data_IF_893979277720
#
_entry.id   IF_893979277720
#
_cell.length_a   1.000
_cell.length_b   1.000
_cell.length_c   1.000
_cell.angle_alpha   90.00
_cell.angle_beta   90.00
_cell.angle_gamma   90.00
#
_symmetry.space_group_name_H-M   'P 1'
#
loop_
_entity.id
_entity.type
_entity.pdbx_description
1 polymer ?
#
# COMPACT_ATOMS: atom_id res chain seq x y z
N UNK A 1 -17.22 0.14 7.51
CA UNK A 1 -16.48 -1.01 7.44
C UNK A 1 -15.32 -0.63 7.07
N UNK A 2 -14.20 -1.57 7.59
CA UNK A 2 -13.00 -1.83 7.31
C UNK A 2 -12.95 -3.30 6.27
N UNK A 3 -11.70 -3.45 5.86
CA UNK A 3 -11.38 -3.97 4.19
C UNK A 3 -11.05 -5.37 4.19
N UNK A 4 -11.33 -6.06 6.16
CA UNK A 4 -11.45 -7.59 6.19
C UNK A 4 -10.57 -8.37 5.99
N UNK A 5 -9.23 -7.97 5.60
CA UNK A 5 -7.63 -8.71 5.64
C UNK A 5 -7.88 -10.35 6.48
N UNK A 6 -8.32 -10.06 7.57
CA UNK A 6 -8.02 -10.96 8.30
C UNK A 6 -9.21 -11.43 9.49
N UNK A 7 -10.64 -11.29 8.51
CA UNK A 7 -12.04 -12.02 9.36
C UNK A 7 -13.35 -10.69 8.76
N UNK A 8 -14.18 -10.98 9.05
CA UNK A 8 -15.14 -10.40 8.82
C UNK A 8 -15.17 -8.93 8.90
N UNK A 9 -15.38 -7.76 8.29
CA UNK A 9 -15.72 -6.52 8.08
C UNK A 9 -16.57 -6.26 9.20
N UNK A 10 -15.31 -4.74 9.94
CA UNK A 10 -15.90 -4.31 11.57
C UNK A 10 -16.21 -3.06 10.90
N UNK A 11 -17.48 -2.61 11.44
CA UNK A 11 -17.78 -1.58 11.99
C UNK A 11 -17.09 -0.36 13.15
N UNK A 12 -16.59 0.44 11.83
CA UNK A 12 -16.19 1.75 12.62
C UNK A 12 -16.99 2.86 12.72
N UNK A 13 -17.26 3.87 13.81
CA UNK A 13 -17.82 4.47 14.30
C UNK A 13 -17.26 5.77 14.27
N UNK A 14 -17.79 6.86 13.52
CA UNK A 14 -16.56 8.55 13.47
C UNK A 14 -18.11 9.75 13.79
N UNK A 15 -17.38 10.38 14.82
CA UNK A 15 -18.85 11.47 14.97
C UNK A 15 -17.49 12.53 14.07
N UNK A 16 -18.40 14.05 14.09
CA UNK A 16 -17.87 14.86 13.01
C UNK A 16 -16.79 15.48 13.48
N UNK A 17 -16.39 15.25 15.24
CA UNK A 17 -15.22 16.07 15.48
C UNK A 17 -13.95 14.77 14.99
N UNK A 18 -14.51 13.67 15.17
CA UNK A 18 -13.23 13.04 14.43
C UNK A 18 -13.14 12.56 13.06
N UNK A 19 -14.15 13.35 12.44
CA UNK A 19 -13.80 13.55 11.02
C UNK A 19 -12.89 14.42 10.70
N UNK A 20 -13.46 15.58 11.68
CA UNK A 20 -12.52 17.36 11.76
C UNK A 20 -10.84 16.49 11.77
N UNK A 21 -10.47 16.02 12.70
CA UNK A 21 -8.87 15.25 13.26
C UNK A 21 -8.86 14.81 12.31
N UNK A 22 -9.57 13.80 11.16
CA UNK A 22 -8.75 13.34 10.32
C UNK A 22 -8.76 14.28 9.15
N UNK A 23 -9.56 15.07 8.89
CA UNK A 23 -9.03 16.14 7.75
C UNK A 23 -8.29 17.17 8.47
N UNK A 24 -7.41 17.60 9.38
CA UNK A 24 -6.66 18.16 9.97
C UNK A 24 -4.70 17.36 9.75
N UNK A 25 -5.37 15.91 10.31
CA UNK A 25 -3.93 14.87 9.89
C UNK A 25 -3.87 14.72 8.41
N UNK A 26 -4.86 15.14 7.26
CA UNK A 26 -4.47 14.85 6.20
C UNK A 26 -3.90 16.71 5.40
N UNK A 27 -4.23 16.94 5.87
CA UNK A 27 -3.31 18.83 5.67
C UNK A 27 -2.40 18.68 6.13
N UNK A 28 -2.11 18.37 7.66
CA UNK A 28 -0.75 18.37 7.47
C UNK A 28 0.39 17.63 7.54
N UNK A 29 -0.51 15.91 7.08
CA UNK A 29 0.10 15.35 6.39
C UNK A 29 1.00 15.37 4.78
N UNK A 30 -0.33 15.93 4.05
CA UNK A 30 0.30 16.33 2.75
C UNK A 30 0.91 17.44 2.49
N UNK A 31 1.47 18.09 3.75
CA UNK A 31 1.80 19.63 3.51
C UNK A 31 3.38 19.19 3.20
N UNK A 32 4.15 17.66 3.54
CA UNK A 32 5.19 17.08 3.65
C UNK A 32 5.44 16.95 2.07
N UNK A 33 4.89 16.82 1.44
CA UNK A 33 5.02 16.31 -0.49
C UNK A 33 4.09 17.31 -1.22
N UNK A 34 2.85 17.87 -0.93
CA UNK A 34 1.96 18.89 -1.37
C UNK A 34 2.11 20.56 -0.73
N UNK A 35 2.21 21.25 -1.95
CA UNK A 35 1.87 22.78 -1.29
C UNK A 35 0.85 23.18 -2.34
N UNK A 36 0.93 25.02 -1.41
CA UNK A 36 -0.66 25.67 -2.25
C UNK A 36 -0.45 25.53 -3.96
N UNK A 37 -1.41 25.12 -4.71
CA UNK A 37 -1.24 25.50 -5.85
C UNK A 37 -1.10 24.46 -6.71
N UNK A 38 -0.62 23.56 -6.14
CA UNK A 38 -0.78 21.55 -6.71
C UNK A 38 -1.84 21.39 -6.82
N UNK A 39 -1.83 20.50 -7.83
CA UNK A 39 -3.15 20.13 -8.71
C UNK A 39 -2.84 18.47 -8.21
N UNK A 40 -3.67 17.95 -7.19
CA UNK A 40 -3.74 16.49 -6.76
C UNK A 40 -4.84 15.85 -7.31
N UNK A 41 -4.37 14.49 -7.96
CA UNK A 41 -5.04 13.36 -8.32
C UNK A 41 -5.20 12.37 -7.47
N UNK A 42 -6.56 12.54 -6.83
CA UNK A 42 -6.63 11.48 -5.74
C UNK A 42 -7.94 9.93 -6.26
N UNK A 43 -6.71 9.10 -6.22
CA UNK A 43 -7.31 7.68 -6.71
C UNK A 43 -7.64 6.72 -5.51
N UNK A 44 -8.37 7.50 -4.54
CA UNK A 44 -8.90 6.40 -3.72
C UNK A 44 -10.45 6.59 -3.40
N UNK A 45 -11.58 5.83 -2.95
CA UNK A 45 -12.46 5.96 -3.07
C UNK A 45 -13.05 7.39 -2.49
N UNK A 46 -13.94 8.43 -2.89
CA UNK A 46 -14.11 9.84 -2.81
C UNK A 46 -15.63 10.50 -2.81
N UNK A 47 -16.27 8.93 -3.32
CA UNK A 47 -17.81 9.58 -4.14
C UNK A 47 -18.77 9.91 -2.82
N UNK A 48 -18.59 9.02 -1.59
CA UNK A 48 -19.13 9.12 -0.37
C UNK A 48 -18.86 10.12 0.56
N UNK A 49 -19.79 11.47 1.13
CA UNK A 49 -19.23 11.95 2.10
C UNK A 49 -18.28 11.20 3.38
N UNK A 50 -17.59 11.74 3.94
CA UNK A 50 -16.92 11.03 4.76
C UNK A 50 -15.70 9.93 4.54
N UNK A 51 -16.19 10.03 3.03
CA UNK A 51 -14.82 8.53 2.60
C UNK A 51 -13.31 9.15 2.74
N UNK A 52 -12.77 8.01 2.19
CA UNK A 52 -10.90 8.32 2.61
C UNK A 52 -11.00 9.03 1.66
N UNK A 53 -10.72 9.38 0.53
CA UNK A 53 -11.30 10.54 -1.01
C UNK A 53 -11.72 11.87 -0.25
N UNK A 54 -13.01 11.45 0.02
CA UNK A 54 -13.60 13.09 0.18
C UNK A 54 -12.56 13.77 1.52
N UNK A 55 -12.63 13.15 2.69
CA UNK A 55 -11.91 14.18 3.29
C UNK A 55 -10.23 14.42 3.43
N UNK A 56 -9.60 13.62 2.52
CA UNK A 56 -8.48 13.93 2.14
C UNK A 56 -8.74 14.95 0.74
N UNK A 57 -9.40 15.22 0.11
CA UNK A 57 -10.14 16.46 -0.97
C UNK A 57 -10.30 17.80 0.28
N UNK A 58 -11.31 17.66 1.33
CA UNK A 58 -11.18 18.85 2.24
C UNK A 58 -9.71 19.20 3.17
N UNK A 59 -9.01 18.47 3.27
CA UNK A 59 -7.50 18.93 3.95
C UNK A 59 -6.90 19.38 2.77
N UNK A 60 -6.53 18.77 1.60
CA UNK A 60 -5.95 19.57 0.41
C UNK A 60 -6.43 20.81 0.13
N UNK A 61 -7.72 21.18 0.28
CA UNK A 61 -8.66 22.22 -0.36
C UNK A 61 -7.76 23.83 1.02
N UNK A 62 -7.71 22.96 2.44
CA UNK A 62 -7.75 23.58 3.18
C UNK A 62 -5.92 23.93 3.39
N UNK A 63 -4.90 22.99 2.55
CA UNK A 63 -3.92 23.64 1.97
C UNK A 63 -3.86 24.51 0.70
N UNK A 64 -4.68 24.75 0.19
CA UNK A 64 -4.86 25.42 -0.83
C UNK A 64 -4.28 24.78 -1.87
N UNK A 65 -4.56 23.45 -2.08
CA UNK A 65 -4.27 23.00 -3.65
C UNK A 65 -5.72 22.49 -4.34
N UNK A 66 -5.50 21.81 -5.31
CA UNK A 66 -7.00 21.98 -6.58
C UNK A 66 -6.40 20.21 -6.47
N UNK A 67 -7.38 19.70 -4.90
CA UNK A 67 -7.73 18.45 -5.68
C UNK A 67 -8.44 17.95 -6.73
N UNK A 68 -8.37 16.62 -7.21
CA UNK A 68 -9.55 16.00 -8.22
C UNK A 68 -9.50 14.91 -7.68
N UNK A 69 -10.68 14.42 -7.52
CA UNK A 69 -11.43 13.16 -6.93
C UNK A 69 -11.36 12.54 -8.32
N UNK A 70 -10.89 11.16 -8.46
CA UNK A 70 -11.44 10.05 -9.20
C UNK A 70 -11.67 8.89 -9.02
N UNK A 71 -11.49 8.55 -8.24
CA UNK A 71 -11.48 7.44 -7.40
C UNK A 71 -10.52 6.23 -7.75
N UNK A 72 -10.71 4.75 -7.51
CA UNK A 72 -9.66 3.54 -8.06
C UNK A 72 -9.36 3.78 -9.53
N UNK A 73 -8.58 3.66 -9.63
CA UNK A 73 -7.73 3.22 -11.21
C UNK A 73 -8.63 2.25 -12.13
N UNK A 74 -9.52 2.18 -13.17
CA UNK A 74 -10.57 1.49 -13.65
C UNK A 74 -9.62 1.25 -14.77
N UNK A 75 -8.86 2.28 -15.60
CA UNK A 75 -8.45 2.11 -16.93
C UNK A 75 -7.69 3.14 -16.94
N UNK A 76 -6.56 2.61 -16.97
CA UNK A 76 -5.00 3.43 -17.11
C UNK A 76 -5.28 4.59 -18.12
N UNK A 77 -5.44 4.24 -18.93
CA UNK A 77 -5.27 5.21 -20.40
C UNK A 77 -6.58 6.47 -19.67
N UNK A 78 -7.41 6.47 -19.11
CA UNK A 78 -8.42 7.10 -18.62
C UNK A 78 -7.63 8.15 -17.75
N UNK A 79 -6.98 7.64 -16.78
CA UNK A 79 -6.76 7.99 -15.32
C UNK A 79 -5.57 9.34 -16.62
N UNK A 80 -4.61 8.13 -17.02
CA UNK A 80 -3.92 9.14 -17.25
C UNK A 80 -3.86 10.26 -18.23
N UNK A 81 -4.95 10.48 -19.35
CA UNK A 81 -5.68 11.79 -20.07
C UNK A 81 -6.22 12.53 -19.16
N UNK A 82 -6.67 12.30 -17.77
CA UNK A 82 -7.02 12.90 -16.89
C UNK A 82 -5.58 13.89 -15.93
N UNK A 83 -5.03 13.23 -16.01
CA UNK A 83 -3.63 13.73 -15.12
C UNK A 83 -3.45 14.65 -16.50
N UNK A 84 -2.97 14.27 -17.37
CA UNK A 84 -2.48 15.41 -18.22
C UNK A 84 -3.74 16.60 -19.02
N UNK A 85 -5.21 16.98 -18.76
CA UNK A 85 -6.03 17.54 -18.61
C UNK A 85 -6.39 18.46 -17.74
N UNK A 86 -6.35 17.76 -16.73
CA UNK A 86 -6.71 18.38 -15.26
C UNK A 86 -4.98 19.11 -14.99
N UNK A 87 -3.88 18.88 -15.70
CA UNK A 87 -2.51 19.01 -15.38
C UNK A 87 -1.89 18.68 -13.52
N UNK A 88 -2.18 17.64 -13.37
CA UNK A 88 -2.24 17.24 -12.10
C UNK A 88 -0.80 17.02 -11.84
N UNK A 89 -0.05 17.07 -10.74
CA UNK A 89 0.92 16.84 -10.54
C UNK A 89 1.39 16.01 -9.39
N UNK A 90 0.73 16.04 -8.26
CA UNK A 90 0.80 14.93 -6.93
C UNK A 90 -0.22 13.66 -7.49
N UNK A 91 -0.14 12.77 -6.87
CA UNK A 91 -1.06 11.76 -7.07
C UNK A 91 -0.97 11.19 -5.74
N UNK A 92 -2.23 10.45 -5.14
CA UNK A 92 -2.81 9.92 -3.94
C UNK A 92 -3.46 8.26 -4.74
N UNK A 93 -2.47 7.23 -4.58
CA UNK A 93 -3.52 6.16 -4.29
C UNK A 93 -2.18 4.62 -3.60
N UNK A 94 -3.25 3.45 -4.27
CA UNK A 94 -2.33 2.40 -3.35
C UNK A 94 -1.08 2.21 -5.32
N UNK A 95 -0.26 1.68 -4.33
CA UNK A 95 1.18 1.34 -4.47
C UNK A 95 1.01 0.50 -6.22
N UNK A 96 0.81 -0.18 -6.22
CA UNK A 96 0.18 -1.02 -7.11
C UNK A 96 -0.66 -0.75 -8.54
N UNK A 97 -1.56 -0.22 -8.35
CA UNK A 97 -2.51 1.19 -9.31
C UNK A 97 -1.49 2.44 -10.09
N UNK A 98 -0.56 2.78 -8.88
CA UNK A 98 0.46 3.53 -9.50
C UNK A 98 1.60 3.30 -10.12
N UNK A 99 1.75 2.30 -9.77
CA UNK A 99 2.83 1.26 -10.62
C UNK A 99 2.11 1.07 -12.20
N UNK A 100 1.07 0.47 -12.15
CA UNK A 100 0.67 0.23 -13.29
C UNK A 100 0.48 1.56 -13.81
N UNK A 101 -0.27 2.36 -13.52
CA UNK A 101 -0.21 3.74 -14.49
C UNK A 101 1.23 3.80 -15.37
N UNK A 102 2.00 4.02 -14.27
CA UNK A 102 3.65 4.92 -14.56
C UNK A 102 4.20 3.44 -15.47
N UNK A 103 3.64 2.09 -15.27
CA UNK A 103 4.38 1.38 -16.65
C UNK A 103 3.26 1.99 -17.93
N UNK A 104 2.24 1.85 -17.70
CA UNK A 104 1.04 2.10 -18.96
C UNK A 104 1.89 3.32 -19.92
N UNK A 105 2.18 4.19 -18.88
CA UNK A 105 3.00 5.68 -19.34
C UNK A 105 4.11 5.40 -20.19
N UNK A 106 4.73 4.81 -19.34
CA UNK A 106 6.16 4.34 -19.84
C UNK A 106 6.23 3.31 -21.50
N UNK A 107 4.97 3.24 -21.52
CA UNK A 107 4.78 2.35 -22.71
C UNK A 107 4.01 2.93 -24.01
N UNK A 108 3.22 3.53 -23.64
CA UNK A 108 2.24 4.59 -24.43
C UNK A 108 2.47 6.49 -24.62
N UNK A 109 4.03 6.19 -23.90
CA UNK A 109 4.42 7.66 -23.66
C UNK A 109 3.13 9.15 -23.55
N UNK A 110 2.08 8.97 -22.97
CA UNK A 110 1.16 9.80 -22.75
C UNK A 110 2.21 11.13 -21.72
N UNK A 111 2.30 10.74 -20.81
CA UNK A 111 2.83 12.20 -20.17
C UNK A 111 4.08 12.67 -20.71
N UNK A 112 3.94 14.10 -20.20
CA UNK A 112 5.73 14.58 -20.69
C UNK A 112 6.57 14.55 -19.35
N UNK A 113 7.43 14.19 -19.84
CA UNK A 113 8.32 14.14 -18.22
C UNK A 113 8.49 15.63 -17.57
N UNK A 114 8.37 14.38 -15.88
CA UNK A 114 8.29 15.63 -14.81
C UNK A 114 7.05 16.19 -14.81
N UNK A 115 5.81 16.01 -15.41
CA UNK A 115 3.88 15.89 -15.13
C UNK A 115 4.21 15.57 -13.63
N UNK A 116 4.52 14.17 -13.53
CA UNK A 116 4.81 14.48 -11.63
C UNK A 116 5.49 14.37 -10.94
N UNK A 117 5.51 15.45 -10.43
CA UNK A 117 6.45 15.82 -9.22
C UNK A 117 6.32 14.50 -7.55
N UNK A 118 5.17 14.51 -7.26
CA UNK A 118 5.29 13.71 -6.09
C UNK A 118 3.85 12.61 -5.79
N UNK A 119 4.45 12.16 -5.57
CA UNK A 119 3.28 11.21 -5.25
C UNK A 119 2.99 10.42 -3.82
N UNK A 120 1.84 10.44 -2.67
CA UNK A 120 1.73 9.68 -1.77
C UNK A 120 1.05 7.97 -2.10
N UNK A 121 1.77 6.91 -1.41
CA UNK A 121 1.21 5.64 -1.76
C UNK A 121 0.69 5.24 -0.53
N UNK A 122 -0.63 5.07 -0.38
CA UNK A 122 -1.21 4.51 0.81
C UNK A 122 -2.50 3.35 0.23
N UNK A 123 -2.83 2.70 1.74
CA UNK A 123 -3.86 1.59 1.66
C UNK A 123 -3.43 0.15 1.36
N UNK A 124 -1.74 -0.26 1.08
CA UNK A 124 -1.44 -1.37 0.75
C UNK A 124 0.00 -0.74 1.02
N UNK A 125 0.77 -2.13 1.00
CA UNK A 125 2.31 -2.08 1.58
C UNK A 125 3.01 -1.87 0.47
N UNK A 126 4.10 -0.38 0.56
CA UNK A 126 4.59 -0.36 -0.58
C UNK A 126 6.19 -1.02 -0.98
N UNK A 127 6.10 -1.78 -1.89
CA UNK A 127 7.06 -2.68 -2.07
C UNK A 127 8.23 -1.71 -2.55
N UNK A 128 9.67 -2.12 -2.18
CA UNK A 128 10.91 -1.52 -2.39
C UNK A 128 10.96 -1.28 -4.21
N UNK A 129 10.49 -2.17 -4.82
CA UNK A 129 10.32 -2.27 -6.33
C UNK A 129 9.90 -1.78 -6.70
N UNK A 130 8.45 -1.73 -6.45
CA UNK A 130 7.55 -0.25 -7.09
C UNK A 130 7.74 0.82 -6.48
N UNK A 131 8.74 1.22 -4.96
CA UNK A 131 8.93 2.56 -5.00
C UNK A 131 10.08 2.61 -6.31
N UNK A 132 11.30 1.82 -6.33
CA UNK A 132 11.71 2.30 -7.43
C UNK A 132 11.30 2.75 -9.04
N UNK A 133 10.59 1.84 -9.48
CA UNK A 133 10.00 1.61 -10.39
C UNK A 133 9.13 2.97 -10.68
N UNK A 134 8.96 3.58 -9.86
CA UNK A 134 7.89 4.88 -10.06
C UNK A 134 8.75 6.21 -10.01
N UNK A 135 10.09 5.84 -9.17
CA UNK A 135 11.11 6.61 -9.00
C UNK A 135 11.65 7.05 -10.35
N UNK A 136 12.04 5.92 -11.28
CA UNK A 136 12.32 6.06 -12.53
C UNK A 136 11.79 6.12 -13.43
N UNK A 137 10.45 5.87 -13.66
CA UNK A 137 9.82 6.18 -14.51
C UNK A 137 9.67 7.38 -14.72
N UNK A 138 8.94 8.19 -13.67
CA UNK A 138 8.74 9.57 -13.56
C UNK A 138 9.18 10.35 -12.57
N UNK A 139 10.08 10.17 -12.53
CA UNK A 139 11.26 11.04 -12.30
C UNK A 139 10.85 11.91 -10.69
N UNK A 140 10.12 11.16 -10.17
CA UNK A 140 8.75 12.16 -9.55
C UNK A 140 9.46 11.22 -7.34
N UNK A 141 9.21 12.14 -6.25
CA UNK A 141 9.45 11.46 -5.41
C UNK A 141 8.23 10.58 -4.69
N UNK A 142 8.54 9.70 -3.91
CA UNK A 142 7.77 8.64 -3.30
C UNK A 142 7.83 8.39 -2.07
N UNK A 143 6.71 9.14 -1.33
CA UNK A 143 6.33 9.12 0.09
C UNK A 143 5.47 7.66 0.39
N UNK A 144 5.36 7.26 1.83
CA UNK A 144 4.51 6.30 1.92
C UNK A 144 3.52 6.69 3.36
N UNK A 145 2.50 6.07 3.27
CA UNK A 145 1.41 6.44 4.53
C UNK A 145 1.29 5.13 5.09
N UNK A 146 0.99 5.27 6.76
CA UNK A 146 1.02 4.54 7.29
C UNK A 146 -0.34 4.48 8.16
N UNK A 147 -1.73 3.40 7.92
CA UNK A 147 -2.79 4.16 8.33
C UNK A 147 -4.16 3.21 7.88
N UNK A 148 -4.99 3.07 9.03
CA UNK A 148 -6.10 2.12 8.28
C UNK A 148 -7.65 3.01 9.34
N UNK A 149 -8.68 1.88 9.24
CA UNK A 149 -9.86 2.82 9.19
C UNK A 149 -10.06 2.96 10.97
N UNK A 150 -9.51 2.13 11.47
CA UNK A 150 -9.10 2.55 12.72
C UNK A 150 -8.41 3.20 13.59
N UNK A 151 -7.43 3.96 12.87
CA UNK A 151 -6.34 4.99 13.50
C UNK A 151 -7.31 6.49 12.55
N UNK A 152 -8.28 6.25 12.29
CA UNK A 152 -9.01 7.13 11.59
C UNK A 152 -8.32 7.99 10.44
N UNK A 153 -8.22 6.85 9.31
CA UNK A 153 -7.65 6.98 8.09
C UNK A 153 -6.02 7.45 8.02
N UNK A 154 -5.79 7.39 9.59
CA UNK A 154 -4.29 8.58 9.17
C UNK A 154 -3.39 7.88 10.32
N UNK A 155 -2.60 7.66 10.00
CA UNK A 155 -1.56 7.34 11.61
C UNK A 155 0.13 7.93 11.14
N UNK A 156 0.62 7.94 10.11
CA UNK A 156 1.53 8.67 10.02
C UNK A 156 2.45 8.55 8.07
N UNK A 157 2.70 9.74 8.10
CA UNK A 157 2.84 10.04 7.04
C UNK A 157 4.80 10.35 6.81
N UNK A 158 5.49 9.89 5.87
CA UNK A 158 7.12 9.91 5.38
C UNK A 158 7.05 10.99 5.09
N UNK A 159 8.35 11.93 5.73
CA UNK A 159 8.77 13.21 5.41
C UNK A 159 9.93 12.85 4.26
N UNK A 160 10.15 13.94 3.95
CA UNK A 160 11.53 14.40 2.85
C UNK A 160 13.19 12.90 2.81
N UNK A 161 13.05 12.77 4.28
CA UNK A 161 14.30 11.72 4.55
C UNK A 161 13.60 10.61 4.34
N UNK A 162 13.00 10.09 4.12
CA UNK A 162 12.15 8.50 3.95
C UNK A 162 12.65 7.98 4.50
N UNK A 163 13.14 8.16 6.13
CA UNK A 163 13.29 7.11 6.80
C UNK A 163 12.28 6.87 8.68
N UNK A 164 11.20 6.42 7.71
CA UNK A 164 10.04 5.98 8.49
C UNK A 164 8.96 6.69 8.05
N UNK A 165 7.87 6.89 8.46
CA UNK A 165 6.60 7.67 8.83
C UNK A 165 6.49 8.11 9.93
N UNK A 166 6.30 9.78 10.38
CA UNK A 166 5.81 10.29 11.47
C UNK A 166 5.07 10.14 11.91
N UNK A 167 4.84 9.56 13.47
CA UNK A 167 2.97 9.45 13.80
C UNK A 167 2.42 10.34 14.18
N UNK A 168 1.26 10.46 13.93
CA UNK A 168 0.26 11.05 14.65
C UNK A 168 0.51 11.32 16.01
N UNK A 169 1.10 11.65 16.61
CA UNK A 169 0.95 11.66 18.25
C UNK A 169 0.60 12.46 19.01
N UNK A 170 -0.39 13.04 18.58
CA UNK A 170 -1.20 14.06 19.23
C UNK A 170 -2.62 13.39 19.20
N UNK A 171 -3.04 12.49 18.65
CA UNK A 171 -4.11 11.77 18.52
C UNK A 171 -4.08 10.26 18.56
N UNK A 172 -2.67 9.74 18.70
CA UNK A 172 -2.44 8.29 18.70
C UNK A 172 -1.75 8.01 19.72
N UNK A 173 -1.44 7.12 20.76
CA UNK A 173 -0.46 6.66 21.41
C UNK A 173 0.00 5.32 20.83
N UNK A 174 1.14 5.31 20.36
CA UNK A 174 1.39 3.93 19.81
C UNK A 174 2.66 3.12 20.45
N UNK A 175 2.41 1.87 20.54
CA UNK A 175 3.45 1.04 21.35
C UNK A 175 3.47 0.36 20.32
N UNK A 176 5.34 -0.36 20.63
CA UNK A 176 5.06 -1.64 19.96
C UNK A 176 4.99 -3.24 20.99
N UNK A 177 4.71 -4.50 19.96
CA UNK A 177 4.57 -5.17 21.41
C UNK A 177 5.04 -6.29 20.73
N UNK A 178 5.71 -7.59 21.73
CA UNK A 178 6.06 -8.97 21.37
C UNK A 178 4.34 -9.26 21.04
N UNK A 179 4.56 -9.77 20.09
CA UNK A 179 2.83 -10.27 19.45
C UNK A 179 2.56 -11.88 20.13
N UNK A 180 3.39 -12.61 21.36
CA UNK A 180 2.73 -14.08 21.82
C UNK A 180 2.95 -13.22 23.19
N UNK A 181 3.45 -12.61 23.75
CA UNK A 181 3.12 -12.48 25.36
C UNK A 181 2.63 -10.87 25.62
N UNK A 182 2.52 -9.95 24.66
CA UNK A 182 1.90 -8.79 24.67
C UNK A 182 2.89 -7.65 25.35
N UNK A 183 4.01 -8.35 25.65
CA UNK A 183 4.55 -6.99 26.23
C UNK A 183 5.47 -6.04 25.55
N UNK A 184 5.62 -4.77 25.97
CA UNK A 184 6.38 -3.60 25.30
C UNK A 184 7.74 -3.52 24.87
N UNK A 185 8.11 -3.45 24.01
CA UNK A 185 9.39 -3.56 23.51
C UNK A 185 9.84 -2.54 22.94
N UNK A 186 11.59 -2.31 23.90
CA UNK A 186 11.86 -0.79 23.54
C UNK A 186 11.79 -0.82 21.99
N UNK A 187 12.23 1.22 22.17
CA UNK A 187 12.69 1.60 20.94
C UNK A 187 13.39 0.85 19.38
N UNK A 188 13.33 0.43 19.09
CA UNK A 188 14.49 -0.37 17.86
C UNK A 188 14.04 -1.67 17.82
N UNK A 189 13.20 -2.68 18.62
CA UNK A 189 13.01 -3.52 18.51
C UNK A 189 11.95 -3.44 17.18
N UNK A 190 12.09 -4.93 17.10
CA UNK A 190 10.72 -5.56 15.79
C UNK A 190 9.50 -6.38 16.88
N UNK A 191 8.24 -5.68 16.94
CA UNK A 191 7.04 -6.32 17.03
C UNK A 191 5.56 -5.66 16.51
N UNK A 192 4.71 -6.08 16.88
CA UNK A 192 3.23 -5.71 16.64
C UNK A 192 3.08 -4.45 16.48
N UNK A 193 2.76 -3.69 15.74
CA UNK A 193 1.97 -2.22 16.28
C UNK A 193 0.31 -2.49 16.94
N UNK A 194 0.96 -1.67 18.23
CA UNK A 194 -0.50 -1.68 18.79
C UNK A 194 -0.95 -0.13 19.45
N UNK A 195 -2.08 0.75 18.82
CA UNK A 195 -2.24 2.13 19.00
C UNK A 195 -3.57 2.02 19.93
N UNK A 196 -3.28 3.58 20.92
CA UNK A 196 -4.37 4.16 21.78
C UNK A 196 -4.98 5.14 21.35
N UNK A 197 -6.30 5.15 20.74
CA UNK A 197 -7.24 6.69 20.11
C UNK A 197 -6.98 7.51 21.51
N UNK A 198 -6.76 8.79 21.20
CA UNK A 198 -6.44 9.92 22.59
C UNK A 198 -7.22 10.68 22.53
N UNK A 199 -7.89 10.93 21.59
CA UNK A 199 -9.12 12.27 21.36
C UNK A 199 -10.17 11.84 20.43
N UNK A 200 -10.39 10.38 20.17
CA UNK A 200 -11.36 10.13 19.64
C UNK A 200 -12.82 9.98 20.03
N UNK A 201 -13.56 10.40 19.87
CA UNK A 201 -14.95 10.41 20.96
C UNK A 201 -16.01 9.45 20.38
N UNK A 202 -16.04 9.19 19.37
CA UNK A 202 -17.52 7.91 18.83
C UNK A 202 -17.41 6.52 19.04
N UNK A 203 -15.82 6.36 19.04
CA UNK A 203 -15.36 4.63 19.09
C UNK A 203 -13.78 4.53 19.35
N UNK A 204 -13.52 4.87 20.92
CA UNK A 204 -11.97 4.97 21.30
C UNK A 204 -11.85 3.94 21.32
N UNK A 205 -10.33 3.65 21.18
CA UNK A 205 -9.88 2.27 20.81
C UNK A 205 -8.41 2.29 21.94
N UNK A 206 -8.58 1.30 22.81
CA UNK A 206 -6.99 0.98 23.71
C UNK A 206 -6.50 -0.14 23.65
N UNK A 207 -5.40 0.31 23.04
CA UNK A 207 -4.75 -1.11 22.88
C UNK A 207 -5.12 -1.97 21.76
N UNK A 208 -5.60 -1.22 20.58
CA UNK A 208 -6.06 -2.05 19.69
C UNK A 208 -4.73 -2.15 18.82
N UNK A 209 -5.14 -3.60 18.52
CA UNK A 209 -3.46 -4.67 18.00
C UNK A 209 -4.12 -4.42 16.38
N UNK A 210 -2.84 -4.00 15.61
CA UNK A 210 -3.20 -3.85 14.16
C UNK A 210 -2.81 -4.82 13.20
N UNK A 211 -1.98 -6.07 14.08
CA UNK A 211 -1.51 -6.92 13.19
C UNK A 211 -0.20 -6.79 12.26
N UNK A 212 0.02 -4.86 12.01
CA UNK A 212 1.01 -4.87 11.23
C UNK A 212 2.14 -5.11 12.28
N UNK A 213 3.48 -5.41 11.22
CA UNK A 213 5.07 -5.67 12.14
C UNK A 213 5.72 -4.59 11.80
N UNK A 214 6.71 -3.83 12.92
CA UNK A 214 7.06 -2.60 12.64
C UNK A 214 8.38 -2.73 13.97
N UNK A 215 8.88 -1.21 14.44
CA UNK A 215 9.29 -0.47 14.93
C UNK A 215 9.24 0.66 15.44
N UNK A 216 9.41 1.16 16.36
CA UNK A 216 9.95 2.91 16.61
C UNK A 216 11.27 2.78 16.11
N UNK A 217 11.36 3.85 15.49
CA UNK A 217 12.76 3.67 14.92
C UNK A 217 13.51 4.82 15.73
N UNK A 218 14.52 4.87 16.61
CA UNK A 218 15.16 5.38 17.91
C UNK A 218 15.75 6.52 17.24
N UNK A 219 16.08 7.62 18.19
CA UNK A 219 16.86 9.12 17.61
C UNK A 219 15.75 10.04 16.77
N UNK A 220 16.58 10.81 16.35
CA UNK A 220 15.95 12.00 15.77
C UNK A 220 15.89 11.78 13.81
N UNK A 221 14.40 12.37 13.83
CA UNK A 221 15.08 12.40 12.36
C UNK A 221 15.39 13.33 11.30
N UNK A 222 16.65 12.54 10.46
CA UNK A 222 17.27 14.10 9.67
C UNK A 222 16.19 14.89 8.75
N UNK A 223 15.31 15.15 9.08
CA UNK A 223 14.17 16.36 8.80
C UNK A 223 14.13 16.98 9.80
N UNK A 224 15.48 16.58 11.07
CA UNK A 224 15.09 18.02 12.15
C UNK A 224 13.72 17.70 12.88
N UNK A 225 12.49 16.89 12.90
CA UNK A 225 11.18 16.87 13.55
C UNK A 225 11.64 15.84 15.51
N UNK A 226 10.94 15.95 15.82
CA UNK A 226 11.31 15.35 17.23
C UNK A 226 10.14 14.81 17.23
N UNK A 227 9.02 14.49 16.62
CA UNK A 227 7.90 13.24 16.33
C UNK A 227 8.16 12.07 16.11
N UNK A 228 8.06 10.84 16.70
CA UNK A 228 7.93 9.55 16.89
C UNK A 228 7.99 8.68 15.21
N UNK A 229 8.84 8.13 14.90
CA UNK A 229 9.01 7.43 13.28
C UNK A 229 8.66 5.80 13.73
N UNK A 230 7.56 5.23 13.27
CA UNK A 230 7.33 3.98 12.80
C UNK A 230 8.45 3.64 11.23
N UNK A 231 8.81 2.16 11.60
CA UNK A 231 9.76 2.08 10.37
C UNK A 231 8.48 1.34 9.23
N UNK A 232 8.63 1.40 8.33
CA UNK A 232 7.79 0.63 7.23
C UNK A 232 7.26 -0.40 7.41
N UNK A 233 5.78 -0.30 7.12
CA UNK A 233 5.11 -1.93 7.12
C UNK A 233 5.65 -2.56 5.82
N UNK A 234 6.40 -3.91 6.70
CA UNK A 234 6.60 -4.80 5.03
C UNK A 234 5.54 -6.52 5.34
N UNK A 235 4.95 -6.09 6.84
CA UNK A 235 4.72 -7.65 7.02
C UNK A 235 3.44 -7.46 7.89
N UNK A 236 2.77 -8.27 8.20
CA UNK A 236 1.77 -8.69 9.26
C UNK A 236 1.46 -9.48 10.14
N UNK A 237 1.39 -9.85 11.46
CA UNK A 237 1.38 -10.85 12.34
C UNK A 237 1.03 -12.21 11.60
N UNK A 238 0.28 -11.90 10.99
CA UNK A 238 -0.75 -13.29 10.52
C UNK A 238 -0.51 -13.33 8.90
N UNK A 239 -0.07 -12.32 8.29
CA UNK A 239 0.13 -12.21 6.96
C UNK A 239 1.06 -13.26 5.69
N UNK A 240 0.94 -13.90 4.99
CA UNK A 240 2.04 -14.90 4.20
C UNK A 240 0.91 -16.45 4.71
N UNK A 241 1.60 -17.41 3.62
CA UNK A 241 1.52 -18.67 3.37
C UNK A 241 3.01 -19.01 4.58
N UNK A 242 2.67 -20.24 5.21
CA UNK A 242 3.67 -21.06 6.01
C UNK A 242 4.34 -21.84 5.01
N UNK A 243 5.85 -21.63 5.09
CA UNK A 243 6.12 -22.93 4.12
C UNK A 243 7.70 -23.32 5.26
N UNK A 244 7.31 -24.08 5.77
CA UNK A 244 8.10 -24.38 6.94
C UNK A 244 8.73 -23.50 7.98
N UNK A 245 9.59 -23.21 8.24
CA UNK A 245 10.52 -21.96 9.07
C UNK A 245 10.12 -20.60 8.30
N UNK A 246 9.73 -20.49 7.69
CA UNK A 246 9.38 -18.67 6.82
C UNK A 246 7.75 -18.75 6.61
N UNK A 247 7.67 -17.55 5.95
CA UNK A 247 6.39 -17.52 5.34
C UNK A 247 6.73 -16.57 4.02
N UNK A 248 5.47 -17.24 2.97
CA UNK A 248 5.17 -16.22 1.46
C UNK A 248 4.92 -15.19 2.35
N UNK A 249 4.74 -14.18 1.45
CA UNK A 249 3.88 -12.68 1.38
C UNK A 249 3.75 -12.51 0.48
N UNK A 250 2.75 -12.01 0.23
CA UNK A 250 2.71 -11.04 -1.35
C UNK A 250 3.30 -9.89 -1.73
N UNK A 251 4.60 -9.27 -0.22
CA UNK A 251 5.25 -8.49 -0.72
C UNK A 251 6.63 -9.11 -1.50
N UNK A 252 7.14 -10.13 -1.09
CA UNK A 252 7.69 -10.76 -1.16
C UNK A 252 7.91 -10.97 -2.81
N UNK A 253 6.31 -11.31 -3.20
CA UNK A 253 6.05 -11.50 -4.78
C UNK A 253 5.93 -10.31 -5.84
N UNK A 254 5.53 -9.14 -5.11
CA UNK A 254 5.92 -8.06 -5.37
C UNK A 254 7.47 -7.35 -5.79
N UNK A 255 8.01 -7.82 -4.72
CA UNK A 255 9.41 -7.25 -5.06
C UNK A 255 10.17 -8.06 -6.29
N UNK A 256 9.50 -9.39 -6.23
CA UNK A 256 10.09 -10.51 -7.17
C UNK A 256 9.46 -9.91 -9.25
N UNK A 257 8.17 -9.87 -8.72
CA UNK A 257 7.16 -9.89 -10.03
C UNK A 257 7.10 -8.69 -10.95
N UNK A 258 7.37 -7.41 -9.79
CA UNK A 258 7.08 -5.93 -10.73
C UNK A 258 8.58 -5.35 -11.16
N UNK A 259 9.74 -6.45 -10.90
CA UNK A 259 10.77 -6.04 -11.47
C UNK A 259 11.09 -6.28 -13.26
N UNK A 260 9.80 -7.18 -13.53
CA UNK A 260 9.64 -7.64 -15.13
C UNK A 260 8.81 -6.26 -15.41
N UNK A 261 9.26 -5.97 -16.23
CA UNK A 261 8.09 -4.98 -16.92
C UNK A 261 7.08 -4.74 -17.28
N UNK A 262 7.29 -6.06 -18.02
CA UNK A 262 5.42 -6.13 -18.69
C UNK A 262 4.51 -6.96 -18.20
N UNK A 263 4.72 -6.80 -16.85
CA UNK A 263 3.91 -7.04 -15.47
C UNK A 263 3.28 -5.90 -15.30
N UNK A 264 1.44 -5.51 -15.02
CA UNK A 264 1.04 -4.69 -14.76
C UNK A 264 0.51 -5.06 -13.20
N UNK A 265 -0.28 -6.30 -12.85
CA UNK A 265 -0.97 -6.70 -12.02
C UNK A 265 -0.61 -8.41 -11.56
N UNK A 266 -0.79 -8.64 -10.82
CA UNK A 266 -1.26 -10.47 -10.27
C UNK A 266 -1.84 -10.62 -9.33
N UNK A 267 -2.77 -11.94 -9.50
CA UNK A 267 -3.26 -12.56 -8.26
C UNK A 267 -2.38 -14.21 -7.48
N UNK A 268 -2.26 -14.41 -6.77
CA UNK A 268 -2.04 -15.40 -6.24
C UNK A 268 -2.81 -16.50 -5.46
N UNK A 269 -2.95 -17.52 -5.87
CA UNK A 269 -3.78 -18.45 -5.13
C UNK A 269 -2.75 -19.73 -4.74
N UNK A 270 -2.48 -20.05 -2.88
CA UNK A 270 -2.19 -20.75 -2.61
C UNK A 270 -3.05 -22.18 -2.21
N UNK A 271 -2.69 -23.57 -2.50
CA UNK A 271 -3.06 -24.63 -2.53
C UNK A 271 -2.08 -25.45 -1.60
N UNK A 272 -2.32 -25.78 -0.74
CA UNK A 272 -1.50 -26.77 0.15
C UNK A 272 -2.49 -28.26 0.16
N UNK A 273 -2.12 -29.45 -0.41
CA UNK A 273 -2.59 -30.65 -0.24
C UNK A 273 -2.04 -32.15 -0.28
N UNK A 274 -1.80 -32.57 0.83
CA UNK A 274 -1.63 -33.98 0.94
C UNK A 274 0.42 -34.08 0.75
N UNK A 275 1.17 -33.18 1.39
CA UNK A 275 2.47 -33.08 1.03
C UNK A 275 2.99 -32.30 -0.39
N UNK A 276 1.66 -32.15 -1.00
CA UNK A 276 2.48 -31.17 -2.47
C UNK A 276 1.89 -29.58 -2.27
N UNK A 277 2.74 -28.64 -2.67
CA UNK A 277 2.13 -27.14 -2.01
C UNK A 277 1.84 -26.72 -3.49
N UNK A 278 1.11 -25.98 -4.42
CA UNK A 278 0.71 -25.34 -5.65
C UNK A 278 0.70 -23.89 -5.66
N UNK A 279 1.25 -23.13 -6.08
CA UNK A 279 1.56 -21.62 -6.02
C UNK A 279 0.76 -21.57 -7.52
N UNK A 280 -0.49 -20.87 -7.85
CA UNK A 280 -0.74 -20.20 -8.68
C UNK A 280 -0.45 -19.09 -8.75
N UNK A 281 0.08 -18.35 -9.95
CA UNK A 281 -0.02 -17.03 -10.05
C UNK A 281 -0.78 -16.57 -11.68
N UNK A 282 -1.93 -16.05 -11.35
CA UNK A 282 -2.54 -14.94 -12.74
C UNK A 282 -2.00 -13.37 -12.76
N UNK A 283 -1.54 -13.49 -14.14
CA UNK A 283 -0.40 -12.59 -14.50
C UNK A 283 -1.62 -11.53 -15.53
N UNK A 284 -1.81 -10.15 -14.95
CA UNK A 284 -2.11 -9.71 -15.86
C UNK A 284 -0.38 -8.75 -16.74
N UNK A 285 -0.81 -9.05 -17.94
CA UNK A 285 0.18 -8.51 -19.02
C UNK A 285 -0.03 -6.95 -19.39
N UNK A 286 1.10 -5.98 -19.96
CA UNK A 286 0.74 -5.22 -20.60
C UNK A 286 0.24 -5.76 -22.28
N UNK A 287 -0.40 -4.58 -22.75
CA UNK A 287 -0.98 -5.45 -24.16
C UNK A 287 0.09 -5.67 -24.93
N UNK A 288 -0.37 -6.59 -26.24
CA UNK A 288 0.69 -7.03 -27.03
C UNK A 288 1.77 -7.39 -26.63
N UNK A 289 1.77 -8.48 -25.41
CA UNK A 289 3.32 -9.06 -24.38
C UNK A 289 2.66 -10.59 -24.94
N UNK A 290 3.38 -11.35 -25.37
CA UNK A 290 3.55 -12.88 -25.40
C UNK A 290 3.53 -13.38 -23.70
N UNK A 291 3.13 -14.08 -23.36
CA UNK A 291 2.87 -14.75 -22.01
C UNK A 291 4.05 -15.69 -22.05
N UNK A 292 4.35 -16.35 -23.16
CA UNK A 292 5.36 -17.55 -23.02
C UNK A 292 6.66 -16.70 -23.33
N UNK A 293 6.84 -15.52 -23.50
CA UNK A 293 8.49 -14.93 -23.91
C UNK A 293 8.85 -14.56 -22.14
N UNK A 294 7.68 -14.47 -21.08
CA UNK A 294 8.24 -13.76 -20.05
C UNK A 294 8.35 -15.11 -18.98
N UNK A 295 7.54 -16.15 -19.17
CA UNK A 295 7.08 -17.45 -18.68
C UNK A 295 9.01 -17.88 -17.68
N UNK A 296 9.69 -18.01 -18.60
CA UNK A 296 10.86 -18.13 -17.91
C UNK A 296 11.24 -17.28 -16.87
N UNK A 297 11.20 -16.33 -16.91
CA UNK A 297 11.67 -14.98 -16.32
C UNK A 297 10.92 -15.07 -15.02
N UNK A 298 9.50 -14.88 -15.21
CA UNK A 298 8.68 -15.35 -13.98
C UNK A 298 9.46 -16.46 -13.00
N UNK A 299 9.12 -17.80 -13.63
CA UNK A 299 9.93 -18.67 -13.27
C UNK A 299 10.95 -18.97 -12.05
N UNK A 300 12.40 -17.57 -12.96
CA UNK A 300 13.25 -17.43 -12.22
C UNK A 300 13.00 -16.49 -11.10
N UNK A 301 12.66 -15.04 -11.50
CA UNK A 301 11.80 -14.58 -10.11
C UNK A 301 11.67 -14.93 -9.37
N UNK A 302 10.48 -15.90 -9.12
CA UNK A 302 9.11 -16.65 -8.62
C UNK A 302 10.31 -17.73 -7.39
N UNK A 303 11.31 -18.94 -8.26
CA UNK A 303 12.10 -19.47 -7.36
C UNK A 303 13.46 -18.72 -6.66
N UNK A 304 14.14 -17.46 -6.77
CA UNK A 304 14.64 -16.65 -6.21
C UNK A 304 13.97 -16.19 -5.10
N UNK A 305 12.86 -16.23 -4.58
CA UNK A 305 12.42 -16.10 -3.14
C UNK A 305 12.42 -16.89 -2.22
N UNK A 306 13.40 -16.66 -1.46
CA UNK A 306 13.85 -17.66 -0.07
C UNK A 306 12.88 -17.38 0.88
N UNK A 307 11.86 -19.08 0.85
CA UNK A 307 13.21 -20.19 0.89
C UNK A 307 12.08 -21.49 -0.58
N UNK A 308 11.55 -20.87 -1.58
CA UNK A 308 10.85 -21.07 -2.23
C UNK A 308 11.99 -22.44 -3.06
N UNK A 309 13.28 -21.96 -2.85
CA UNK A 309 14.58 -22.93 -3.91
C UNK A 309 14.20 -24.10 -3.33
N UNK A 310 14.17 -24.47 -2.11
CA UNK A 310 14.79 -25.69 -1.61
C UNK A 310 13.41 -26.60 -1.71
N UNK A 311 12.25 -25.84 -1.98
CA UNK A 311 10.92 -26.50 -1.88
C UNK A 311 11.03 -26.86 -2.95
N UNK A 312 11.27 -26.05 -4.23
CA UNK A 312 10.84 -26.76 -5.78
C UNK A 312 12.09 -27.81 -6.15
N UNK A 313 13.38 -27.38 -5.53
CA UNK A 313 14.43 -28.79 -5.97
C UNK A 313 13.93 -30.06 -5.37
N UNK A 314 13.10 -29.99 -3.85
CA UNK A 314 12.55 -31.45 -3.63
C UNK A 314 11.65 -31.61 -4.08
N UNK A 315 11.14 -31.10 -4.97
CA UNK A 315 9.67 -31.33 -5.77
C UNK A 315 8.62 -31.38 -5.08
N UNK A 316 8.15 -30.58 -3.96
CA UNK A 316 7.42 -30.49 -3.38
C UNK A 316 6.39 -29.11 -3.37
N UNK A 317 7.09 -28.60 -4.46
CA UNK A 317 6.82 -27.39 -4.77
C UNK A 317 5.60 -27.51 -6.18
N UNK A 318 5.10 -27.11 -6.48
CA UNK A 318 4.26 -26.81 -7.99
C UNK A 318 4.13 -24.96 -7.97
N UNK A 319 4.95 -24.84 -8.84
CA UNK A 319 4.40 -22.96 -9.56
C UNK A 319 3.34 -23.35 -11.29
N UNK A 320 2.28 -23.02 -11.00
CA UNK A 320 1.40 -22.72 -11.77
C UNK A 320 1.49 -21.52 -12.30
N UNK A 321 1.69 -21.04 -13.75
CA UNK A 321 1.67 -19.46 -14.06
C UNK A 321 0.10 -19.88 -15.43
N UNK A 322 -0.58 -18.92 -15.69
CA UNK A 322 -1.74 -18.28 -15.93
C UNK A 322 -1.98 -16.92 -16.43
N UNK A 323 -2.28 -16.13 -17.55
CA UNK A 323 -2.94 -15.16 -17.45
C UNK A 323 -4.19 -14.89 -16.70
N UNK A 324 -4.60 -13.77 -16.65
CA UNK A 324 -5.81 -13.23 -16.28
C UNK A 324 -6.23 -12.58 -17.58
N UNK A 325 -7.76 -13.18 -17.93
CA UNK A 325 -8.32 -12.91 -19.22
C UNK A 325 -8.81 -11.21 -18.57
N UNK A 326 -8.85 -10.47 -19.10
CA UNK A 326 -9.06 -9.19 -19.08
C UNK A 326 -9.97 -8.60 -17.74
N UNK A 327 -9.74 -7.45 -17.14
CA UNK A 327 -9.85 -7.03 -15.87
C UNK A 327 -10.93 -7.64 -14.95
N UNK A 328 -10.75 -8.43 -14.00
CA UNK A 328 -12.32 -8.73 -12.96
C UNK A 328 -12.57 -6.93 -12.70
N UNK A 329 -14.21 -7.05 -13.34
CA UNK A 329 -14.50 -5.52 -12.87
C UNK A 329 -15.38 -5.98 -11.83
N UNK A 330 -14.66 -5.37 -10.70
CA UNK A 330 -14.65 -5.35 -8.78
C UNK A 330 -16.03 -4.69 -8.90
N UNK A 331 -17.70 -4.67 -9.16
CA UNK A 331 -18.60 -3.62 -9.52
C UNK A 331 -19.35 -2.97 -8.01
N UNK A 332 -18.21 -3.09 -7.04
CA UNK A 332 -17.89 -2.55 -5.43
C UNK A 332 -17.40 -1.57 -5.87
N UNK A 333 -17.16 -0.10 -5.76
CA UNK A 333 -16.07 1.28 -5.45
C UNK A 333 -15.34 1.06 -4.35
N UNK A 334 -15.11 -0.25 -3.69
CA UNK A 334 -14.45 -0.23 -2.31
C UNK A 334 -12.87 -0.72 -3.37
N UNK A 335 -11.78 -0.51 -3.29
CA UNK A 335 -10.61 -1.23 -2.97
C UNK A 335 -10.64 -2.34 -2.78
N UNK A 336 -10.33 -3.66 -3.31
CA UNK A 336 -10.24 -4.84 -2.64
C UNK A 336 -8.70 -5.36 -2.44
N UNK A 337 -8.42 -5.46 -1.33
CA UNK A 337 -7.13 -5.40 -0.29
C UNK A 337 -6.53 -6.63 -1.12
N UNK A 338 -4.98 -6.84 -1.53
CA UNK A 338 -5.05 -7.82 -2.62
C UNK A 338 -4.20 -8.72 -0.96
N UNK A 339 -4.28 -9.73 -1.47
CA UNK A 339 -3.64 -11.23 -0.60
C UNK A 339 -3.45 -12.26 -1.48
N UNK A 340 -2.60 -13.46 -0.92
CA UNK A 340 -2.83 -14.65 -1.25
C UNK A 340 -4.02 -15.15 -1.32
N UNK A 341 -4.64 -15.55 -1.63
CA UNK A 341 -5.70 -16.45 -1.70
C UNK A 341 -5.48 -17.94 -1.01
N UNK A 342 -5.83 -18.37 0.07
CA UNK A 342 -5.78 -19.82 0.03
C UNK A 342 -6.84 -20.69 0.19
N UNK A 343 -6.97 -21.65 -0.59
CA UNK A 343 -7.98 -22.77 -0.59
C UNK A 343 -7.36 -24.04 0.05
N UNK A 344 -7.56 -24.51 1.92
CA UNK A 344 -7.88 -25.44 2.11
C UNK A 344 -8.64 -26.31 1.82
#
# INVERSE_FOLDING_TARGET
PTSGTSGPSKRVFFSESDQELTVDFFKVGMSTLARAGDRVLILLPGVRPGSVGDLLRIGLERLGCQPVVYGPVDEEEKVLKVILEQNCNVLVGAPVQLHRLARWDEFHHILPAGQIRALLSSTDVLADTIRGNLQTLWGCEVFDHWGMTETGLGGGVECEAHHGVHLREADLYVEIIDPISGRVLPDGEMGEVVFTTLTRTAMPLIRYRTGDLSRLIPGLCPCGSFIKRLERIRQRVNSGVPLHASLLTLNDLDEALFQIKEILDFSALFRANSGKTELTLYLRLMDGQKFSQIKKEVKRKVIEINPLEDWIENGQFNLKLLTLPDPMQTSSGFMQKRVIQTNN
#
